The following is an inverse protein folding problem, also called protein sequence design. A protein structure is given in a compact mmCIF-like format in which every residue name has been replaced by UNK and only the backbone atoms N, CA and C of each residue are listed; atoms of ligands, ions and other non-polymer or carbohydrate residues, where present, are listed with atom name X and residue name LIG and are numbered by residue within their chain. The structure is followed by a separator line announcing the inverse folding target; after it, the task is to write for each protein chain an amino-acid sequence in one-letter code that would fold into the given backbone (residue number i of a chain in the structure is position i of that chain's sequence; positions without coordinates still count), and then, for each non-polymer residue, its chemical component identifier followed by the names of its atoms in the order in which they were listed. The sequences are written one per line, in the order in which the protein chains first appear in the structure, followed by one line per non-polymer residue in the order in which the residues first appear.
data_IF_261440844176
#
_entry.id   IF_261440844176
#
_cell.length_a   1.000
_cell.length_b   1.000
_cell.length_c   1.000
_cell.angle_alpha   90.00
_cell.angle_beta   90.00
_cell.angle_gamma   90.00
#
_symmetry.space_group_name_H-M   'P 1'
#
loop_
_entity.id
_entity.type
_entity.pdbx_description
1 polymer ?
#
# COMPACT_ATOMS: atom_id res chain seq x y z
N UNK A 1 -6.23 11.21 -5.47
CA UNK A 1 -7.23 11.02 -4.96
C UNK A 1 -7.24 9.51 -4.12
N UNK A 2 -7.43 9.23 -2.74
CA UNK A 2 -7.23 7.83 -2.14
C UNK A 2 -8.12 7.08 -2.87
N UNK A 3 -8.08 6.10 -2.64
CA UNK A 3 -8.92 4.69 -2.83
C UNK A 3 -8.15 3.40 -2.60
N UNK A 4 -8.96 2.76 -2.64
CA UNK A 4 -8.24 1.01 -2.65
C UNK A 4 -7.62 0.56 -3.39
N UNK A 5 -6.63 -0.15 -3.17
CA UNK A 5 -5.69 -0.65 -4.07
C UNK A 5 -5.94 -2.07 -4.29
N UNK A 6 -6.19 -2.44 -5.82
CA UNK A 6 -6.54 -3.15 -6.96
C UNK A 6 -5.61 -4.45 -7.74
N UNK A 7 -5.61 -5.32 -8.07
CA UNK A 7 -4.64 -6.13 -8.73
C UNK A 7 -4.07 -5.70 -9.79
N UNK A 8 -4.91 -4.52 -10.60
CA UNK A 8 -4.17 -4.16 -11.95
C UNK A 8 -3.30 -2.89 -10.93
N UNK A 9 -3.22 -2.45 -10.05
CA UNK A 9 -1.96 -1.82 -9.39
C UNK A 9 -0.34 -2.56 -9.40
N UNK A 10 -0.56 -3.92 -9.14
CA UNK A 10 0.66 -4.62 -8.74
C UNK A 10 1.72 -3.87 -9.52
N UNK A 11 2.24 -3.40 -10.55
CA UNK A 11 3.34 -2.66 -11.14
C UNK A 11 3.28 -1.93 -10.43
N UNK A 12 2.89 -0.58 -10.32
CA UNK A 12 3.00 0.27 -9.42
C UNK A 12 3.61 0.50 -8.25
N UNK A 13 3.05 -0.78 -7.57
CA UNK A 13 3.32 -1.30 -5.81
C UNK A 13 4.62 -1.94 -6.04
N UNK A 14 5.12 -2.56 -7.27
CA UNK A 14 6.35 -3.40 -6.96
C UNK A 14 7.37 -1.92 -7.29
N UNK A 15 6.82 -1.14 -8.47
CA UNK A 15 8.14 -0.03 -8.29
C UNK A 15 8.05 1.04 -7.64
N UNK A 16 7.33 1.07 -6.91
CA UNK A 16 7.14 2.07 -5.39
C UNK A 16 8.00 1.57 -4.51
N UNK A 17 7.83 0.38 -4.13
CA UNK A 17 8.33 -0.87 -3.05
C UNK A 17 10.24 -0.49 -3.55
N UNK A 18 10.52 -0.93 -4.46
CA UNK A 18 11.59 -1.31 -4.94
C UNK A 18 12.16 -0.06 -5.24
N UNK A 19 11.77 1.28 -5.21
CA UNK A 19 12.47 2.27 -5.44
C UNK A 19 12.45 3.34 -4.19
N UNK A 20 11.66 3.37 -3.29
CA UNK A 20 11.94 3.86 -2.26
C UNK A 20 11.53 3.15 -0.78
N UNK A 21 11.57 1.98 -0.96
CA UNK A 21 11.43 1.53 0.20
C UNK A 21 12.82 0.32 0.16
N UNK A 22 13.31 0.25 -1.25
CA UNK A 22 15.01 -0.70 -1.14
C UNK A 22 14.26 -1.98 -1.66
N UNK A 23 12.94 -2.55 -1.86
CA UNK A 23 12.94 -4.05 -1.79
C UNK A 23 12.49 -4.54 -3.14
N UNK A 24 13.43 -5.40 -3.35
CA UNK A 24 13.44 -6.12 -4.79
C UNK A 24 12.61 -7.24 -5.02
N UNK A 25 10.90 -7.11 -5.21
CA UNK A 25 10.46 -7.91 -5.20
C UNK A 25 9.80 -8.15 -6.26
N UNK A 26 9.71 -9.75 -6.99
CA UNK A 26 9.08 -9.34 -7.44
C UNK A 26 7.94 -9.64 -8.03
N UNK A 27 7.40 -9.13 -9.18
CA UNK A 27 5.66 -9.05 -9.60
C UNK A 27 4.75 -10.33 -9.13
N UNK A 28 4.98 -10.93 -9.66
CA UNK A 28 3.89 -12.27 -8.47
C UNK A 28 3.45 -12.21 -7.92
N UNK A 29 4.58 -11.95 -6.77
CA UNK A 29 4.83 -12.05 -5.09
C UNK A 29 3.93 -10.66 -4.73
N UNK A 30 3.69 -9.57 -5.56
CA UNK A 30 3.14 -8.42 -5.31
C UNK A 30 1.63 -8.88 -5.62
N UNK A 31 1.34 -9.40 -7.01
CA UNK A 31 0.01 -9.73 -7.23
C UNK A 31 -0.72 -10.89 -6.50
N UNK A 32 -0.21 -11.40 -5.64
CA UNK A 32 -0.46 -13.10 -4.85
C UNK A 32 -0.77 -12.31 -3.33
N UNK A 33 0.35 -10.99 -3.18
CA UNK A 33 -0.59 -10.61 -1.96
C UNK A 33 -1.48 -9.59 -2.02
N UNK A 34 -1.89 -8.89 -2.98
CA UNK A 34 -2.54 -7.61 -2.95
C UNK A 34 -3.96 -8.80 -2.94
N UNK A 35 -4.22 -10.08 -3.93
CA UNK A 35 -5.43 -10.67 -3.52
C UNK A 35 -5.38 -11.43 -2.39
N UNK A 36 -4.29 -11.57 -1.62
CA UNK A 36 -4.39 -12.37 -0.25
C UNK A 36 -5.33 -11.43 0.78
N UNK A 37 -4.14 -10.52 0.76
CA UNK A 37 -4.32 -8.75 2.03
C UNK A 37 -5.38 -8.03 1.77
N UNK A 38 -6.35 -8.04 0.21
CA UNK A 38 -7.46 -7.58 0.41
C UNK A 38 -8.57 -8.16 0.45
N UNK A 39 -8.80 -9.51 0.60
CA UNK A 39 -10.01 -9.97 0.61
C UNK A 39 -9.79 -10.40 1.77
N UNK A 40 -8.79 -9.92 3.37
CA UNK A 40 -8.81 -9.65 4.90
C UNK A 40 -8.92 -8.31 4.89
N UNK A 41 -10.19 -7.28 4.84
CA UNK A 41 -9.91 -6.46 5.04
C UNK A 41 -10.62 -6.13 6.96
N UNK A 42 -10.90 -6.78 7.37
CA UNK A 42 -10.86 -6.99 8.79
C UNK A 42 -9.63 -6.78 9.56
N UNK A 43 -8.66 -6.95 9.27
CA UNK A 43 -7.35 -7.11 9.98
C UNK A 43 -6.13 -5.68 8.68
N UNK A 44 -6.74 -5.59 7.76
CA UNK A 44 -5.84 -4.92 6.49
C UNK A 44 -6.53 -3.66 6.13
N UNK A 45 -5.91 -2.60 6.61
CA UNK A 45 -6.20 -1.27 5.36
C UNK A 45 -5.08 -1.56 4.69
N UNK A 46 -5.64 -1.30 3.22
CA UNK A 46 -4.86 -1.05 1.95
C UNK A 46 -5.06 0.14 1.46
N UNK A 47 -4.53 1.29 1.27
CA UNK A 47 -4.95 2.73 0.21
C UNK A 47 -4.07 3.00 -0.18
N UNK A 48 -4.26 3.02 -1.24
CA UNK A 48 -3.71 4.11 -2.76
C UNK A 48 -3.92 5.49 -2.87
N UNK A 49 -2.61 6.10 -3.63
CA UNK A 49 -3.36 7.56 -3.84
C UNK A 49 -3.18 7.63 -5.37
N UNK A 50 -3.71 8.31 -5.99
CA UNK A 50 -4.31 7.85 -7.67
C UNK A 50 -3.47 8.94 -7.64
N UNK A 51 -3.22 9.02 -8.77
CA UNK A 51 -2.62 10.45 -10.00
C UNK A 51 -4.13 10.64 -10.61
N UNK A 52 -4.25 11.83 -10.57
CA UNK A 52 -5.60 11.89 -11.21
C UNK A 52 -5.48 12.01 -12.69
N UNK A 53 -4.56 12.58 -13.23
CA UNK A 53 -4.07 12.11 -14.66
C UNK A 53 -3.63 10.92 -15.29
N UNK A 54 -3.28 10.62 -14.84
CA UNK A 54 -2.82 9.07 -15.47
C UNK A 54 -3.93 8.00 -14.70
N UNK A 55 -4.54 7.94 -13.62
CA UNK A 55 -4.69 7.38 -12.50
C UNK A 55 -4.08 6.00 -12.09
N UNK A 56 -2.74 5.77 -12.19
CA UNK A 56 -1.99 5.02 -11.47
C UNK A 56 -1.56 5.22 -10.36
N UNK A 57 -1.45 4.77 -9.61
CA UNK A 57 -0.95 4.81 -8.25
C UNK A 57 0.18 5.64 -8.22
N UNK A 58 0.32 6.24 -7.14
CA UNK A 58 1.90 7.23 -7.17
C UNK A 58 1.92 7.05 -5.44
N UNK A 59 1.46 6.03 -4.71
CA UNK A 59 1.78 5.89 -2.94
C UNK A 59 0.85 4.90 -3.00
N UNK A 60 1.36 4.59 -1.45
CA UNK A 60 0.15 3.53 -0.67
C UNK A 60 0.59 3.68 0.84
N UNK A 61 -0.62 3.32 1.23
CA UNK A 61 -0.05 2.60 3.11
C UNK A 61 -0.64 1.75 3.04
N UNK A 62 0.20 0.46 3.74
CA UNK A 62 -0.39 -0.50 4.39
C UNK A 62 -0.46 -1.08 5.81
N UNK A 63 -1.50 -1.01 6.41
CA UNK A 63 -1.51 -0.80 8.06
C UNK A 63 -2.49 -2.09 8.22
N UNK A 64 -2.22 -2.67 9.75
CA UNK A 64 -2.93 -3.90 10.02
C UNK A 64 -3.41 -3.55 11.61
N UNK A 65 -4.79 -3.79 11.93
CA UNK A 65 -5.28 -3.76 12.83
C UNK A 65 -4.84 -5.15 13.82
N UNK A 66 -4.33 -4.77 15.12
CA UNK A 66 -3.87 -5.88 15.61
C UNK A 66 -4.39 -5.92 17.08
N UNK A 67 -4.29 -6.72 18.07
CA UNK A 67 -5.27 -7.14 19.23
C UNK A 67 -4.23 -8.11 20.07
N UNK A 68 -4.42 -7.82 21.47
CA UNK A 68 -3.56 -8.36 22.52
C UNK A 68 -4.97 -8.33 23.65
N UNK A 69 -4.80 -9.14 24.54
CA UNK A 69 -5.16 -9.59 25.78
C UNK A 69 -5.07 -8.06 26.58
N UNK A 70 -4.30 -7.59 26.27
CA UNK A 70 -4.01 -5.82 27.78
C UNK A 70 -4.19 -4.87 26.92
N UNK A 71 -4.71 -4.59 25.98
CA UNK A 71 -4.29 -3.51 25.36
C UNK A 71 -5.46 -3.38 24.46
N UNK A 72 -5.98 -2.33 24.22
CA UNK A 72 -7.12 -2.16 23.05
C UNK A 72 -6.39 -2.41 21.69
N UNK A 73 -7.40 -2.35 20.55
CA UNK A 73 -7.16 -2.34 19.49
C UNK A 73 -6.04 -1.51 18.61
N UNK A 74 -5.31 -2.38 18.30
CA UNK A 74 -3.93 -1.22 17.62
C UNK A 74 -3.83 -1.32 16.38
N UNK A 75 -3.19 -0.19 15.76
CA UNK A 75 -3.03 -0.20 14.26
C UNK A 75 -1.38 0.12 13.92
N UNK A 76 -0.39 -0.61 13.05
CA UNK A 76 0.72 -1.07 12.80
C UNK A 76 1.10 -0.69 11.53
N UNK A 77 1.45 0.18 11.33
CA UNK A 77 2.11 0.74 9.74
C UNK A 77 2.68 -0.19 9.16
N UNK A 78 2.56 -1.24 8.12
CA UNK A 78 3.43 -1.93 7.53
C UNK A 78 4.31 -1.89 6.61
N UNK A 79 3.68 -0.67 5.75
CA UNK A 79 4.28 0.22 4.78
C UNK A 79 3.88 1.35 4.08
N UNK A 80 4.28 2.25 3.97
CA UNK A 80 3.99 4.03 3.65
C UNK A 80 5.17 3.72 2.88
N UNK A 81 4.70 4.49 1.38
CA UNK A 81 5.58 4.91 0.22
C UNK A 81 5.01 5.77 -0.56
N UNK A 82 5.40 7.05 -1.17
CA UNK A 82 5.28 7.90 -2.46
C UNK A 82 6.12 8.03 -2.95
N UNK A 83 5.99 8.08 -4.42
CA UNK A 83 7.19 8.03 -5.82
C UNK A 83 7.72 9.70 -5.50
N UNK A 84 8.81 9.45 -5.82
CA UNK A 84 9.23 10.85 -5.33
C UNK A 84 9.34 11.15 -6.11
N UNK A 85 8.90 11.63 -7.06
CA UNK A 85 8.00 12.59 -8.34
C UNK A 85 7.17 13.28 -7.53
N UNK A 86 6.28 13.34 -6.94
CA UNK A 86 5.45 13.47 -6.15
C UNK A 86 5.56 13.86 -4.60
N UNK A 87 6.17 13.00 -4.24
CA UNK A 87 6.48 13.71 -2.75
C UNK A 87 6.63 15.36 -2.36
N UNK A 88 6.34 15.71 -1.05
CA UNK A 88 5.75 16.96 -1.02
C UNK A 88 4.55 17.96 -1.05
N UNK A 89 3.72 16.98 -1.86
CA UNK A 89 2.03 17.30 -2.75
C UNK A 89 1.13 17.00 -1.35
N UNK A 90 1.94 16.84 -0.38
CA UNK A 90 0.69 16.51 0.98
C UNK A 90 0.20 15.06 1.09
N UNK A 91 0.39 14.23 0.37
CA UNK A 91 0.28 12.57 0.14
C UNK A 91 0.86 11.96 1.66
N UNK A 92 2.05 12.12 2.01
CA UNK A 92 2.62 11.25 2.38
C UNK A 92 2.83 11.76 4.14
#
# INVERSE_FOLDING_TARGET
MLRNITIFDAQEIQSISNFELGYDVNLDIVKKQIRKLTNDNKHNIIIGFENEQTRKIIGFVHAELYESLYMDTGLNILGLAVDSNFQGQGIG
#
